data_IF_554643652844
#
_entry.id   IF_554643652844
#
_cell.length_a   1.000
_cell.length_b   1.000
_cell.length_c   1.000
_cell.angle_alpha   90.00
_cell.angle_beta   90.00
_cell.angle_gamma   90.00
#
_symmetry.space_group_name_H-M   'P 1'
#
loop_
_entity.id
_entity.type
_entity.pdbx_description
1 polymer ?
#
# COMPACT_ATOMS: atom_id res chain seq x y z
N UNK A 1 8.27 38.55 -29.25
CA UNK A 1 8.33 37.17 -29.05
C UNK A 1 9.61 37.37 -27.73
N UNK A 2 8.83 36.94 -26.85
CA UNK A 2 10.17 36.91 -25.45
C UNK A 2 10.21 35.49 -25.56
N UNK A 3 11.48 35.27 -26.08
CA UNK A 3 12.38 34.01 -25.29
C UNK A 3 12.73 33.73 -24.50
N UNK A 4 11.63 33.29 -23.33
CA UNK A 4 12.21 32.70 -21.77
C UNK A 4 13.08 31.44 -22.21
N UNK A 5 14.36 31.92 -22.05
CA UNK A 5 14.55 30.59 -21.33
C UNK A 5 14.81 30.12 -20.26
N UNK A 6 13.76 29.38 -20.29
CA UNK A 6 13.79 28.04 -18.93
C UNK A 6 14.85 27.47 -18.96
N UNK A 7 15.70 27.89 -18.22
CA UNK A 7 17.81 27.45 -17.53
C UNK A 7 16.97 26.36 -16.93
N UNK A 8 16.86 25.38 -16.91
CA UNK A 8 16.19 24.47 -16.53
C UNK A 8 17.69 24.18 -14.95
N UNK A 9 16.81 24.52 -13.75
CA UNK A 9 17.66 24.55 -12.85
C UNK A 9 18.49 23.17 -12.30
N UNK A 10 19.43 23.47 -12.20
CA UNK A 10 20.52 21.96 -11.94
C UNK A 10 19.80 21.12 -10.76
N UNK A 11 20.30 20.04 -10.69
CA UNK A 11 19.56 19.13 -9.14
C UNK A 11 20.74 20.09 -7.99
N UNK A 12 22.05 20.63 -8.34
CA UNK A 12 22.72 21.19 -6.84
C UNK A 12 21.38 22.37 -6.45
N UNK A 13 21.07 23.49 -7.41
CA UNK A 13 20.20 24.07 -7.61
C UNK A 13 18.90 23.85 -6.39
N UNK A 14 18.42 23.57 -7.35
CA UNK A 14 17.19 22.87 -6.32
C UNK A 14 17.92 22.22 -5.24
N UNK A 15 18.67 21.13 -5.14
CA UNK A 15 18.28 20.42 -3.66
C UNK A 15 19.21 21.35 -2.65
N UNK A 16 19.86 22.84 -2.75
CA UNK A 16 20.39 23.27 -1.90
C UNK A 16 18.96 24.62 -1.74
N UNK A 17 17.95 24.84 -2.64
CA UNK A 17 16.82 25.43 -2.24
C UNK A 17 15.90 24.62 -1.38
N UNK A 18 15.96 23.54 -1.29
CA UNK A 18 15.42 22.71 -0.58
C UNK A 18 16.17 22.56 0.79
N UNK A 19 17.32 22.60 0.99
CA UNK A 19 17.90 22.11 2.34
C UNK A 19 17.47 23.97 3.31
N UNK A 20 18.05 25.06 1.91
CA UNK A 20 17.42 26.73 2.72
C UNK A 20 16.08 26.59 3.55
N UNK A 21 14.96 25.32 3.00
CA UNK A 21 13.81 25.46 3.63
C UNK A 21 13.74 24.75 4.61
N UNK A 22 14.51 23.25 5.14
CA UNK A 22 14.48 22.61 6.10
C UNK A 22 14.58 23.32 7.20
N UNK A 23 14.03 23.05 8.38
CA UNK A 23 13.92 24.00 10.03
C UNK A 23 14.92 23.41 10.32
N UNK A 24 16.14 21.88 10.13
CA UNK A 24 16.64 21.64 10.92
C UNK A 24 17.79 20.94 9.63
N UNK A 25 18.29 21.31 8.56
CA UNK A 25 19.62 20.81 8.09
C UNK A 25 20.39 19.66 9.11
N UNK A 26 20.98 19.20 8.24
CA UNK A 26 22.14 18.09 8.79
C UNK A 26 23.24 19.36 8.62
N UNK A 27 24.37 18.89 9.38
CA UNK A 27 25.66 19.68 8.83
C UNK A 27 26.52 19.16 7.76
N UNK A 28 25.98 17.98 7.39
CA UNK A 28 26.63 18.04 5.63
C UNK A 28 25.51 18.69 4.88
N UNK A 29 24.06 19.32 4.98
CA UNK A 29 23.44 19.60 4.58
C UNK A 29 23.61 21.06 4.30
N UNK A 30 23.89 21.82 5.57
CA UNK A 30 24.67 22.89 5.85
C UNK A 30 25.74 23.26 4.93
N UNK A 31 26.95 22.58 5.57
CA UNK A 31 28.10 22.81 4.89
C UNK A 31 28.00 22.92 3.05
N UNK A 32 26.91 21.69 2.78
CA UNK A 32 26.62 21.74 1.09
C UNK A 32 26.47 23.06 0.55
N UNK A 33 25.54 23.53 0.80
CA UNK A 33 24.46 24.51 1.04
C UNK A 33 26.10 25.79 1.06
N UNK A 34 25.96 26.09 1.97
CA UNK A 34 27.55 26.60 2.28
C UNK A 34 28.66 27.47 0.82
N UNK A 35 28.90 25.88 0.90
CA UNK A 35 29.89 26.13 -0.34
C UNK A 35 29.72 25.88 -1.60
N UNK A 36 28.31 25.30 -2.15
CA UNK A 36 27.47 25.77 -3.19
C UNK A 36 27.56 26.97 -3.55
N UNK A 37 27.08 28.11 -2.37
CA UNK A 37 27.03 29.70 -2.68
C UNK A 37 28.43 30.18 -2.33
N UNK A 38 29.20 29.81 -1.96
CA UNK A 38 30.44 30.10 -1.83
C UNK A 38 31.08 30.04 -3.64
N UNK A 39 31.32 31.62 -4.12
CA UNK A 39 31.85 32.04 -5.86
C UNK A 39 33.33 31.08 -5.42
N UNK A 40 34.30 32.00 -4.56
CA UNK A 40 36.15 31.69 -5.07
C UNK A 40 36.20 30.47 -4.03
N UNK A 41 35.81 29.30 -4.53
CA UNK A 41 36.30 27.96 -3.57
C UNK A 41 37.65 27.82 -3.90
N UNK A 42 38.75 26.86 -2.42
CA UNK A 42 39.46 26.86 -2.81
C UNK A 42 39.09 24.95 -4.19
N UNK A 43 40.92 24.16 -3.88
CA UNK A 43 40.63 22.88 -4.64
C UNK A 43 39.72 21.95 -3.73
N UNK A 44 40.25 22.08 -2.92
CA UNK A 44 40.18 21.06 -1.26
C UNK A 44 38.24 21.53 -1.19
N UNK A 45 37.93 22.87 -1.35
CA UNK A 45 36.34 22.84 -1.15
C UNK A 45 35.56 22.39 -2.13
N UNK A 46 36.18 22.35 -3.26
CA UNK A 46 35.89 21.98 -4.61
C UNK A 46 35.58 20.07 -4.83
N UNK A 47 35.88 19.92 -3.84
CA UNK A 47 36.57 17.96 -4.03
C UNK A 47 35.68 17.96 -2.85
N UNK A 48 35.44 19.07 -1.42
CA UNK A 48 34.55 18.23 -0.60
C UNK A 48 33.64 18.63 -1.08
N UNK A 49 32.71 19.58 -2.05
CA UNK A 49 31.67 19.94 -2.41
C UNK A 49 31.20 18.95 -3.46
N UNK A 50 31.55 18.36 -4.42
CA UNK A 50 31.82 17.13 -4.93
C UNK A 50 31.48 15.76 -4.30
N UNK A 51 32.09 15.44 -2.61
CA UNK A 51 32.19 14.62 -2.14
C UNK A 51 30.39 14.48 -1.04
N UNK A 52 30.41 15.67 -1.12
CA UNK A 52 29.01 16.27 0.09
C UNK A 52 27.79 16.13 -1.14
N UNK A 53 27.55 16.89 -2.36
CA UNK A 53 26.51 16.24 -3.32
C UNK A 53 26.45 14.49 -3.71
N UNK A 54 27.38 13.86 -4.00
CA UNK A 54 27.32 12.54 -3.93
C UNK A 54 26.68 12.06 -3.12
N UNK A 55 27.43 12.42 -1.56
CA UNK A 55 26.26 11.63 -0.58
C UNK A 55 25.03 11.87 -0.11
N UNK A 56 24.77 13.23 -0.55
CA UNK A 56 23.22 13.83 -0.79
C UNK A 56 22.10 13.44 -1.72
N UNK A 57 22.93 12.87 -3.17
CA UNK A 57 22.41 12.25 -4.32
C UNK A 57 22.02 10.63 -3.48
N UNK A 58 23.05 10.32 -3.11
CA UNK A 58 23.30 8.79 -2.59
C UNK A 58 21.88 8.85 -1.49
N UNK A 59 21.61 9.76 -0.83
CA UNK A 59 20.48 9.93 0.30
C UNK A 59 18.99 9.65 0.15
N UNK A 60 19.18 11.02 -0.86
CA UNK A 60 17.89 10.92 -1.95
C UNK A 60 17.48 9.63 -2.26
N UNK A 61 17.86 9.42 -3.10
CA UNK A 61 17.82 7.65 -3.94
C UNK A 61 17.07 6.64 -2.67
N UNK A 62 18.12 6.28 -1.68
CA UNK A 62 17.76 5.65 -0.75
C UNK A 62 16.38 6.29 0.12
N UNK A 63 15.72 7.55 0.40
CA UNK A 63 14.85 7.56 0.67
C UNK A 63 13.78 7.34 -0.07
N UNK A 64 14.20 7.82 -1.68
CA UNK A 64 12.68 7.79 -2.59
C UNK A 64 12.68 5.85 -2.66
N UNK A 65 13.82 5.14 -2.51
CA UNK A 65 13.81 4.00 -2.74
C UNK A 65 12.93 3.37 -1.25
N UNK A 66 13.32 3.63 0.07
CA UNK A 66 12.35 3.22 0.89
C UNK A 66 10.86 3.69 0.68
N UNK A 67 10.47 5.15 0.56
CA UNK A 67 9.46 5.64 0.61
C UNK A 67 8.03 4.49 -0.95
N UNK A 68 9.28 3.83 -1.53
CA UNK A 68 8.52 3.04 -2.89
C UNK A 68 7.85 1.84 -2.11
N UNK A 69 9.38 1.12 -1.40
CA UNK A 69 9.00 0.07 -0.92
C UNK A 69 7.72 -0.11 0.71
N UNK A 70 7.53 1.35 0.71
CA UNK A 70 6.54 1.54 2.16
C UNK A 70 5.39 1.64 1.38
N UNK A 71 5.74 2.24 0.36
CA UNK A 71 4.21 2.37 -0.90
C UNK A 71 3.41 0.99 -1.07
N UNK A 72 4.38 0.18 -2.05
CA UNK A 72 4.48 -1.13 -1.99
C UNK A 72 3.68 -1.81 -0.99
N UNK A 73 4.28 -2.24 0.55
CA UNK A 73 3.72 -2.91 1.24
C UNK A 73 2.53 -2.62 1.76
N UNK A 74 2.52 -1.20 1.96
CA UNK A 74 0.94 -0.77 2.06
C UNK A 74 0.19 -1.45 0.97
N UNK A 75 0.57 -0.88 -0.32
CA UNK A 75 -0.48 -1.44 -1.07
C UNK A 75 -0.96 -3.15 -1.21
N UNK A 76 -0.04 -4.27 -0.51
CA UNK A 76 -0.22 -5.40 -0.15
C UNK A 76 -1.22 -5.19 0.71
N UNK A 77 -1.25 -5.07 1.94
CA UNK A 77 -1.70 -4.81 2.83
C UNK A 77 -2.89 -4.28 3.10
N UNK A 78 -3.29 -3.56 2.17
CA UNK A 78 -4.32 -2.94 1.75
C UNK A 78 -5.21 -3.86 0.71
N UNK A 79 -4.71 -4.43 0.26
CA UNK A 79 -5.27 -5.24 -1.20
C UNK A 79 -5.67 -6.92 -0.24
N UNK A 80 -4.97 -7.41 0.52
CA UNK A 80 -5.42 -8.79 1.33
C UNK A 80 -6.30 -8.14 2.63
N UNK A 81 -6.84 -6.74 2.89
CA UNK A 81 -7.50 -6.32 3.23
C UNK A 81 -8.79 -6.17 2.50
N UNK A 82 -8.77 -5.64 1.56
CA UNK A 82 -10.17 -5.60 0.48
C UNK A 82 -10.38 -7.10 0.28
N UNK A 83 -9.31 -8.31 -0.36
CA UNK A 83 -9.62 -9.59 -0.59
C UNK A 83 -10.25 -9.99 0.78
N UNK A 84 -10.07 -10.06 1.87
CA UNK A 84 -10.86 -10.70 3.50
C UNK A 84 -12.15 -9.98 3.07
N UNK A 85 -12.36 -8.62 3.33
CA UNK A 85 -13.75 -8.42 3.23
C UNK A 85 -14.45 -8.50 2.39
N UNK A 86 -14.34 -8.90 0.96
CA UNK A 86 -14.57 -9.49 0.40
C UNK A 86 -15.26 -10.71 0.58
N UNK A 87 -14.63 -11.51 0.27
CA UNK A 87 -14.72 -13.02 1.40
C UNK A 87 -15.41 -13.19 2.11
N UNK A 88 -14.97 -11.87 3.26
CA UNK A 88 -16.43 -12.01 4.75
C UNK A 88 -18.10 -11.75 4.01
N UNK A 89 -18.02 -10.73 3.34
CA UNK A 89 -19.03 -9.91 2.10
C UNK A 89 -20.23 -11.36 1.58
N UNK A 90 -18.94 -12.40 0.92
CA UNK A 90 -20.11 -12.93 0.35
C UNK A 90 -19.86 -14.15 1.02
N UNK A 91 -19.43 -14.74 1.94
CA UNK A 91 -19.74 -15.37 3.15
C UNK A 91 -21.49 -14.96 4.14
N UNK A 92 -21.27 -13.50 3.93
CA UNK A 92 -22.74 -13.25 4.70
C UNK A 92 -23.65 -13.33 3.71
N UNK A 93 -23.46 -13.00 2.79
CA UNK A 93 -24.49 -12.96 1.76
C UNK A 93 -25.34 -14.67 1.61
N UNK A 94 -24.23 -15.59 1.90
CA UNK A 94 -25.11 -17.00 2.17
C UNK A 94 -26.14 -16.80 3.22
N UNK A 95 -25.72 -16.37 4.05
CA UNK A 95 -27.33 -16.27 5.39
C UNK A 95 -28.36 -15.39 5.06
N UNK A 96 -28.15 -14.41 4.35
CA UNK A 96 -29.75 -14.18 3.40
C UNK A 96 -30.11 -15.01 2.34
N UNK A 97 -29.56 -15.93 1.77
CA UNK A 97 -30.01 -17.16 0.99
C UNK A 97 -30.86 -17.96 1.26
N UNK A 98 -30.33 -18.01 2.82
CA UNK A 98 -30.96 -19.17 3.27
C UNK A 98 -32.05 -18.39 4.07
N UNK A 99 -32.45 -16.95 4.32
CA UNK A 99 -33.10 -16.37 5.48
C UNK A 99 -32.59 -17.05 6.83
N UNK A 100 -31.08 -16.67 6.99
CA UNK A 100 -31.08 -16.80 8.61
C UNK A 100 -29.94 -15.28 9.10
N UNK A 101 -30.35 -14.27 7.91
CA UNK A 101 -29.67 -12.92 8.33
C UNK A 101 -30.38 -12.20 9.48
N UNK A 102 -31.71 -12.73 9.93
CA UNK A 102 -32.68 -12.67 11.12
C UNK A 102 -32.19 -13.34 12.68
N UNK A 103 -31.67 -13.78 12.15
CA UNK A 103 -30.84 -15.22 13.27
C UNK A 103 -29.70 -14.52 14.15
N UNK A 104 -29.95 -14.73 15.56
CA UNK A 104 -28.96 -14.08 16.69
C UNK A 104 -27.44 -14.87 15.84
N UNK A 105 -26.52 -13.89 16.38
CA UNK A 105 -25.12 -14.19 16.23
C UNK A 105 -24.57 -15.26 17.15
N UNK A 106 -25.25 -15.66 18.48
CA UNK A 106 -25.46 -16.94 19.07
C UNK A 106 -25.73 -17.97 18.38
N UNK A 107 -27.06 -18.04 18.17
CA UNK A 107 -27.66 -19.21 17.12
C UNK A 107 -26.82 -19.42 16.08
N UNK A 108 -26.60 -18.80 14.78
CA UNK A 108 -25.65 -18.81 13.77
C UNK A 108 -24.05 -19.02 14.33
N UNK A 109 -23.36 -18.54 14.99
CA UNK A 109 -22.07 -19.22 15.64
C UNK A 109 -22.70 -20.86 16.18
N UNK A 110 -23.73 -21.14 16.86
CA UNK A 110 -24.18 -22.91 17.55
C UNK A 110 -24.17 -23.51 16.34
N UNK A 111 -25.25 -23.20 14.81
CA UNK A 111 -25.05 -23.12 13.87
C UNK A 111 -23.55 -23.75 12.72
N UNK A 112 -23.05 -23.31 12.37
CA UNK A 112 -21.69 -23.12 12.47
C UNK A 112 -20.55 -24.01 13.20
N UNK A 113 -20.94 -23.93 14.03
CA UNK A 113 -20.10 -24.98 15.42
C UNK A 113 -20.45 -26.63 15.25
N UNK A 114 -21.77 -26.63 14.87
CA UNK A 114 -22.42 -27.98 14.62
C UNK A 114 -22.53 -28.72 13.63
N UNK A 115 -22.19 -27.58 12.02
CA UNK A 115 -22.01 -28.18 11.22
C UNK A 115 -20.31 -28.33 10.67
N UNK A 116 -19.42 -27.49 11.46
CA UNK A 116 -18.06 -28.11 11.45
C UNK A 116 -17.58 -29.10 12.32
N UNK A 117 -18.57 -29.78 13.60
CA UNK A 117 -18.18 -31.09 13.94
C UNK A 117 -18.35 -32.03 13.25
N UNK A 118 -19.60 -31.58 12.18
CA UNK A 118 -20.02 -33.09 10.92
C UNK A 118 -18.70 -32.98 9.81
N UNK A 119 -17.86 -32.60 9.65
CA UNK A 119 -16.75 -33.17 8.62
C UNK A 119 -16.16 -33.75 9.84
N UNK A 120 -15.78 -34.41 10.85
CA UNK A 120 -14.80 -35.81 11.39
C UNK A 120 -16.24 -36.64 11.77
N UNK A 121 -17.38 -36.35 11.60
CA UNK A 121 -18.45 -37.00 11.88
C UNK A 121 -18.90 -37.76 11.07
N UNK A 122 -19.52 -37.47 9.47
CA UNK A 122 -20.24 -37.41 8.61
C UNK A 122 -19.76 -36.69 7.77
N UNK A 123 -18.47 -37.11 6.78
CA UNK A 123 -17.76 -35.89 5.90
C UNK A 123 -18.35 -36.20 3.87
N UNK A 124 -19.51 -37.31 4.18
CA UNK A 124 -20.29 -37.68 3.18
C UNK A 124 -21.13 -36.37 3.40
N UNK A 125 -21.86 -35.42 4.35
CA UNK A 125 -22.92 -34.83 4.47
C UNK A 125 -22.77 -33.57 3.50
N UNK A 126 -21.18 -33.16 3.67
CA UNK A 126 -20.50 -31.48 3.08
C UNK A 126 -20.71 -32.25 1.51
N UNK A 127 -20.28 -33.28 1.04
CA UNK A 127 -20.91 -33.56 -0.68
C UNK A 127 -22.21 -33.61 -0.95
N UNK A 128 -22.88 -33.47 0.00
CA UNK A 128 -24.28 -33.71 -0.17
C UNK A 128 -25.19 -32.18 -0.04
N UNK A 129 -24.17 -31.41 1.30
CA UNK A 129 -24.27 -30.33 1.50
C UNK A 129 -24.25 -29.24 0.15
N UNK A 130 -23.02 -29.72 -0.44
CA UNK A 130 -22.26 -28.43 -1.97
C UNK A 130 -23.25 -29.04 -3.08
N UNK A 131 -23.91 -30.21 -3.14
CA UNK A 131 -24.41 -30.23 -4.42
C UNK A 131 -25.90 -29.16 -4.05
N UNK A 132 -26.30 -29.01 -3.25
CA UNK A 132 -27.55 -28.25 -2.86
C UNK A 132 -27.88 -26.53 -2.68
N UNK A 133 -26.02 -26.39 -2.32
CA UNK A 133 -25.83 -25.10 -2.40
C UNK A 133 -25.67 -24.65 -3.60
N UNK A 134 -24.36 -25.43 -4.23
CA UNK A 134 -24.46 -25.42 -5.65
C UNK A 134 -25.64 -24.92 -6.68
N UNK A 135 -26.94 -26.05 -6.27
CA UNK A 135 -27.89 -25.41 -7.35
C UNK A 135 -28.59 -23.79 -6.80
N UNK A 136 -28.78 -23.91 -5.79
CA UNK A 136 -29.39 -22.49 -5.23
C UNK A 136 -28.52 -21.38 -5.47
N UNK A 137 -27.44 -21.56 -5.59
CA UNK A 137 -26.46 -20.38 -6.11
C UNK A 137 -26.70 -20.20 -7.47
N UNK A 138 -26.59 -21.30 -8.70
CA UNK A 138 -26.87 -20.95 -9.73
C UNK A 138 -28.24 -20.35 -10.05
N UNK A 139 -29.01 -20.76 -9.24
CA UNK A 139 -30.40 -20.36 -9.47
C UNK A 139 -30.38 -18.76 -9.26
N UNK A 140 -30.16 -18.66 -8.38
CA UNK A 140 -29.94 -16.97 -7.98
C UNK A 140 -29.16 -16.10 -8.87
N UNK A 141 -28.47 -16.90 -9.31
CA UNK A 141 -27.46 -16.32 -10.77
C UNK A 141 -28.19 -15.94 -12.12
N UNK A 142 -29.19 -16.98 -11.81
CA UNK A 142 -29.86 -16.82 -13.64
C UNK A 142 -30.77 -15.65 -12.84
N UNK A 143 -31.81 -16.00 -12.04
CA UNK A 143 -32.19 -14.39 -11.24
C UNK A 143 -32.18 -13.39 -11.23
N UNK A 144 -30.73 -12.65 -11.26
CA UNK A 144 -30.35 -12.03 -11.03
C UNK A 144 -29.82 -10.75 -12.66
N UNK A 145 -30.08 -11.90 -13.74
CA UNK A 145 -29.87 -11.70 -15.47
C UNK A 145 -31.02 -11.19 -15.94
N UNK A 146 -31.99 -11.45 -15.43
CA UNK A 146 -33.63 -11.01 -16.13
C UNK A 146 -33.88 -10.08 -15.54
#
# INVERSE_FOLDING_TARGET
MQNQNDKKQSWEEKRVQYIDGLKKPSEAQQLLAILFKKTDRTEAENKKLAALVKAEKANERALNANATITKMMNGEKEEARRARTHRLVQQGILFDLVGLDTRSRGEMLGALIAAAASVKTNPEHWASWKVKGDALLAEKDNSSNT
#
